data_IF_351316801109
#
_entry.id   IF_351316801109
#
_cell.length_a   1.000
_cell.length_b   1.000
_cell.length_c   1.000
_cell.angle_alpha   90.00
_cell.angle_beta   90.00
_cell.angle_gamma   90.00
#
_symmetry.space_group_name_H-M   'P 1'
#
loop_
_entity.id
_entity.type
_entity.pdbx_description
1 polymer ?
#
# COMPACT_ATOMS: atom_id res chain seq x y z
N UNK A 1 8.58 -4.39 1.98
CA UNK A 1 6.85 -4.53 1.19
C UNK A 1 6.04 -5.98 2.02
N UNK A 2 6.42 -6.51 2.65
CA UNK A 2 6.90 -8.40 2.83
C UNK A 2 5.42 -8.63 3.07
N UNK A 3 4.23 -7.76 4.10
CA UNK A 3 2.70 -8.30 4.31
C UNK A 3 1.47 -7.68 3.25
N UNK A 4 2.29 -6.15 2.32
CA UNK A 4 1.60 -5.76 1.27
C UNK A 4 1.39 -6.58 -0.33
N UNK A 5 2.60 -7.19 -0.17
CA UNK A 5 2.80 -8.03 -1.06
C UNK A 5 2.07 -9.78 -0.68
N UNK A 6 1.69 -9.87 0.02
CA UNK A 6 0.68 -11.07 0.37
C UNK A 6 -0.65 -10.61 1.08
N UNK A 7 -1.13 -9.34 0.29
CA UNK A 7 -2.49 -8.66 0.20
C UNK A 7 -3.25 -8.57 1.99
N UNK A 8 -2.57 -8.42 2.98
CA UNK A 8 -2.14 -7.66 3.90
C UNK A 8 -2.50 -6.97 4.07
N UNK A 9 -3.61 -5.75 4.56
CA UNK A 9 -3.98 -4.55 4.98
C UNK A 9 -3.18 -4.16 5.97
N UNK A 10 -1.98 -3.16 6.05
CA UNK A 10 -1.56 -2.36 7.15
C UNK A 10 -1.38 -1.02 7.77
N UNK A 11 -1.29 -0.43 8.74
CA UNK A 11 -1.37 0.79 8.90
C UNK A 11 0.04 1.26 8.63
N UNK A 12 0.32 2.59 8.11
CA UNK A 12 1.16 3.18 7.95
C UNK A 12 0.97 5.00 8.86
N UNK A 13 1.99 4.79 8.97
CA UNK A 13 2.04 6.28 9.86
C UNK A 13 2.01 7.55 8.30
N UNK A 14 1.25 8.50 9.18
CA UNK A 14 0.62 9.99 8.19
C UNK A 14 0.43 9.30 6.59
N UNK A 15 -0.15 7.98 6.36
CA UNK A 15 -1.05 7.87 5.45
C UNK A 15 -2.15 8.76 5.30
N UNK A 16 -2.60 9.11 4.00
CA UNK A 16 -3.78 9.78 3.52
C UNK A 16 -4.63 8.89 4.62
N UNK A 17 -5.62 9.97 4.81
CA UNK A 17 -7.20 9.66 5.23
C UNK A 17 -8.31 8.61 4.66
N UNK A 18 -8.08 8.92 3.24
CA UNK A 18 -8.99 7.41 2.10
C UNK A 18 -8.61 8.29 1.08
N UNK A 19 -9.37 7.32 0.54
CA UNK A 19 -9.09 7.24 -1.65
C UNK A 19 -7.65 6.09 -1.52
N UNK A 20 -7.27 6.44 -2.91
CA UNK A 20 -6.19 5.75 -3.69
C UNK A 20 -5.11 6.18 -3.53
N UNK A 21 -4.11 5.26 -3.66
CA UNK A 21 -2.68 5.58 -2.98
C UNK A 21 -1.87 5.16 -3.35
N UNK A 22 -0.34 5.07 -3.97
CA UNK A 22 0.91 4.80 -4.75
C UNK A 22 1.92 4.19 -3.58
N UNK A 23 1.97 2.82 -3.69
CA UNK A 23 2.39 2.31 -2.60
C UNK A 23 4.23 2.13 -3.29
N UNK A 24 5.69 2.53 -2.43
CA UNK A 24 6.39 2.47 -2.66
C UNK A 24 7.51 1.95 -1.57
N UNK A 25 8.22 1.11 -2.00
CA UNK A 25 9.59 0.21 -1.03
C UNK A 25 10.60 1.68 -0.88
N UNK A 26 10.70 1.84 0.12
CA UNK A 26 11.86 2.90 0.04
C UNK A 26 11.29 4.41 -0.95
N UNK A 27 12.06 5.26 -1.39
CA UNK A 27 11.75 5.95 -2.03
C UNK A 27 11.57 6.02 -3.60
N UNK A 28 11.84 4.94 -4.20
CA UNK A 28 12.34 4.41 -5.82
C UNK A 28 11.30 3.63 -6.55
N UNK A 29 11.03 2.54 -5.30
CA UNK A 29 10.50 1.28 -5.95
C UNK A 29 9.44 1.16 -5.65
N UNK A 30 8.23 1.49 -7.24
CA UNK A 30 7.36 1.39 -6.93
C UNK A 30 6.72 0.12 -6.87
N UNK A 31 5.47 -0.50 -5.87
CA UNK A 31 5.34 -1.40 -5.62
C UNK A 31 3.48 -1.64 -6.33
N UNK A 32 2.75 -0.63 -6.58
CA UNK A 32 1.67 -0.78 -6.83
C UNK A 32 0.43 0.05 -6.06
N UNK A 33 -0.46 0.10 -6.61
CA UNK A 33 -1.77 0.74 -5.59
C UNK A 33 -2.36 -0.24 -4.92
N UNK A 34 -2.82 0.82 -3.86
CA UNK A 34 -3.15 0.35 -2.69
C UNK A 34 -4.58 1.85 -2.05
N UNK A 35 -5.42 1.39 -1.57
CA UNK A 35 -6.80 1.96 -0.93
C UNK A 35 -6.61 2.34 0.54
N UNK A 36 -6.83 3.43 0.91
CA UNK A 36 -7.28 3.39 2.52
C UNK A 36 -8.50 2.96 2.37
N UNK A 37 -8.89 1.85 3.71
CA UNK A 37 -9.84 1.80 4.57
C UNK A 37 -10.21 2.41 5.73
N UNK A 38 -11.72 2.29 5.84
CA UNK A 38 -12.22 2.89 6.95
C UNK A 38 -11.55 3.16 8.60
N UNK A 39 -10.94 2.04 8.29
CA UNK A 39 -10.17 1.82 9.58
C UNK A 39 -8.97 2.42 9.39
N UNK A 40 -8.54 3.61 8.50
CA UNK A 40 -7.39 4.04 8.07
C UNK A 40 -5.72 2.77 7.73
N UNK A 41 -6.09 1.76 7.68
CA UNK A 41 -5.40 1.33 7.07
C UNK A 41 -5.49 1.39 5.62
N UNK A 42 -4.04 0.81 5.11
CA UNK A 42 -3.78 0.44 3.98
C UNK A 42 -3.70 -0.99 3.18
N UNK A 43 -4.71 -0.89 2.40
CA UNK A 43 -4.74 -2.49 1.39
C UNK A 43 -4.59 -2.24 -0.04
N UNK A 44 -3.72 -3.64 -0.27
CA UNK A 44 -3.46 -3.41 -1.28
C UNK A 44 -4.09 -3.80 -2.78
N UNK A 45 -4.93 -3.12 -3.89
CA UNK A 45 -5.36 -3.39 -4.74
C UNK A 45 -4.80 -4.32 -5.75
N UNK A 46 -4.03 -3.43 -6.59
CA UNK A 46 -2.66 -4.24 -7.35
C UNK A 46 -1.16 -3.97 -7.13
N UNK A 47 -0.76 -5.29 -7.08
CA UNK A 47 0.45 -5.12 -7.00
C UNK A 47 1.10 -5.68 -8.09
N UNK A 48 2.66 -4.51 -8.31
CA UNK A 48 3.53 -5.03 -9.11
C UNK A 48 4.62 -6.79 -8.74
N UNK A 49 4.32 -7.76 -10.02
CA UNK A 49 5.36 -8.58 -9.63
C UNK A 49 6.62 -7.75 -9.84
N UNK A 50 7.74 -7.96 -8.94
CA UNK A 50 9.03 -7.59 -8.69
C UNK A 50 9.58 -8.23 -10.45
N UNK A 51 10.23 -7.36 -11.09
CA UNK A 51 11.50 -8.11 -12.19
C UNK A 51 12.28 -8.95 -11.70
#
# INVERSE_FOLDING_TARGET
AFYLRQGQAVLVPRAPTSGWVRLYEGEHTFLGMGEILDDGRVAPRRMMKGA
#
